data_IF_130641403379
#
_entry.id   IF_130641403379
#
_cell.length_a   1.000
_cell.length_b   1.000
_cell.length_c   1.000
_cell.angle_alpha   90.00
_cell.angle_beta   90.00
_cell.angle_gamma   90.00
#
_symmetry.space_group_name_H-M   'P 1'
#
loop_
_entity.id
_entity.type
_entity.pdbx_description
1 polymer ?
#
# COMPACT_ATOMS: atom_id res chain seq x y z
N UNK A 1 21.35 69.43 23.05
CA UNK A 1 21.59 68.71 22.50
C UNK A 1 23.29 67.71 22.75
N UNK A 2 23.57 66.64 22.68
CA UNK A 2 23.20 65.24 21.46
C UNK A 2 22.73 64.27 22.28
N UNK A 3 22.18 63.38 22.23
CA UNK A 3 21.73 61.75 22.47
C UNK A 3 22.81 60.63 22.33
N UNK A 4 23.21 59.90 22.52
CA UNK A 4 23.48 58.80 21.97
C UNK A 4 23.90 57.60 23.02
N UNK A 5 22.74 56.80 23.48
CA UNK A 5 22.37 55.61 23.20
C UNK A 5 23.84 54.61 23.72
N UNK A 6 23.44 53.58 24.90
CA UNK A 6 24.31 52.78 24.96
C UNK A 6 23.33 51.09 24.66
N UNK A 7 23.95 49.86 24.88
CA UNK A 7 23.35 48.79 23.31
C UNK A 7 22.49 48.02 24.58
N UNK A 8 21.43 47.28 23.50
CA UNK A 8 20.85 45.84 24.34
C UNK A 8 21.20 45.01 23.94
N UNK A 9 21.64 43.98 24.46
CA UNK A 9 21.37 42.73 24.48
C UNK A 9 21.58 41.39 25.95
N UNK A 10 21.41 40.52 25.83
CA UNK A 10 20.57 39.42 25.06
C UNK A 10 19.12 39.22 26.08
N UNK A 11 17.91 39.28 25.83
CA UNK A 11 16.81 38.19 25.65
C UNK A 11 16.41 37.49 24.44
N UNK A 12 17.23 35.92 24.78
CA UNK A 12 16.86 34.85 23.52
C UNK A 12 15.25 34.99 22.98
N UNK A 13 15.41 35.37 21.60
CA UNK A 13 13.77 35.44 21.27
C UNK A 13 13.03 33.64 21.45
N UNK A 14 12.37 33.40 22.17
CA UNK A 14 11.26 31.71 22.22
C UNK A 14 10.78 31.87 20.70
N UNK A 15 11.50 30.63 20.34
CA UNK A 15 11.44 29.75 19.21
C UNK A 15 10.00 30.14 19.01
N UNK A 16 9.79 30.33 17.94
CA UNK A 16 8.60 30.62 17.29
C UNK A 16 7.45 28.88 17.38
N UNK A 17 6.59 29.42 18.27
CA UNK A 17 5.54 28.08 18.46
C UNK A 17 5.33 27.49 16.81
N UNK A 18 5.47 26.27 16.96
CA UNK A 18 5.44 25.24 15.72
C UNK A 18 3.78 26.09 15.35
N UNK A 19 3.90 26.77 14.18
CA UNK A 19 2.72 27.11 13.52
C UNK A 19 1.79 26.18 13.18
N UNK A 20 0.67 25.77 14.04
CA UNK A 20 -0.15 24.71 13.64
C UNK A 20 -0.20 25.25 12.30
N UNK A 21 -0.44 24.30 10.90
CA UNK A 21 -1.19 24.79 9.85
C UNK A 21 -2.37 24.15 10.17
N UNK A 22 -3.51 25.16 10.53
CA UNK A 22 -4.83 25.40 10.26
C UNK A 22 -5.07 24.57 9.22
N UNK A 23 -5.47 23.64 8.97
CA UNK A 23 -6.31 22.73 7.70
C UNK A 23 -6.91 23.76 7.52
N UNK A 24 -7.26 24.08 6.37
CA UNK A 24 -8.39 25.10 5.71
C UNK A 24 -8.99 24.24 5.76
N UNK A 25 -10.38 24.03 6.54
CA UNK A 25 -11.63 23.74 6.76
C UNK A 25 -12.39 23.86 4.63
N UNK A 26 -11.96 22.61 4.19
CA UNK A 26 -12.57 23.21 2.68
C UNK A 26 -13.81 22.81 2.52
N UNK A 27 -14.73 23.75 2.35
CA UNK A 27 -16.48 24.43 2.13
C UNK A 27 -16.45 22.89 1.08
N UNK A 28 -17.42 22.26 1.96
CA UNK A 28 -17.53 20.45 1.31
C UNK A 28 -18.82 21.28 0.83
N UNK A 29 -19.29 21.08 -0.86
CA UNK A 29 -20.03 21.91 -1.10
C UNK A 29 -21.11 20.37 -1.16
N UNK A 30 -22.36 20.73 -0.44
CA UNK A 30 -23.49 20.25 -0.69
C UNK A 30 -23.96 19.13 -1.66
N UNK A 31 -23.75 19.25 -2.82
CA UNK A 31 -24.29 19.03 -4.11
C UNK A 31 -22.59 17.55 -3.77
N UNK A 32 -21.56 17.50 -3.26
CA UNK A 32 -21.14 16.34 -3.70
C UNK A 32 -20.69 15.26 -2.22
N UNK A 33 -21.35 14.42 -2.47
CA UNK A 33 -21.58 12.80 -1.51
C UNK A 33 -20.20 12.46 -2.17
N UNK A 34 -19.70 11.45 -0.71
CA UNK A 34 -18.94 10.31 -1.05
C UNK A 34 -19.39 9.45 -1.29
N UNK A 35 -19.57 8.71 -2.80
CA UNK A 35 -19.68 7.39 -2.34
C UNK A 35 -18.85 5.99 -3.05
N UNK A 36 -18.32 5.93 -1.84
CA UNK A 36 -17.45 4.81 -2.16
C UNK A 36 -17.98 2.93 -2.49
N UNK A 37 -16.80 2.97 -3.58
CA UNK A 37 -17.58 1.23 -3.64
C UNK A 37 -17.28 0.26 -3.18
N UNK A 38 -18.04 -0.69 -2.88
CA UNK A 38 -17.66 -1.91 -1.97
C UNK A 38 -17.35 -3.34 -3.01
N UNK A 39 -15.86 -3.02 -2.84
CA UNK A 39 -15.03 -4.58 -3.25
C UNK A 39 -14.96 -5.98 -2.88
N UNK A 40 -15.83 -5.92 -1.92
CA UNK A 40 -16.01 -7.33 -1.53
C UNK A 40 -16.87 -8.04 -2.20
N UNK A 41 -16.75 -9.34 -1.78
CA UNK A 41 -17.20 -10.32 -2.55
C UNK A 41 -18.60 -10.37 -2.47
N UNK A 42 -19.02 -10.60 -4.05
CA UNK A 42 -20.35 -10.29 -4.68
C UNK A 42 -21.39 -9.17 -4.16
N UNK A 43 -20.03 -7.83 -4.29
CA UNK A 43 -20.53 -6.20 -4.34
C UNK A 43 -20.48 -5.68 -5.74
N UNK A 44 -19.83 -4.53 -5.68
CA UNK A 44 -19.50 -3.63 -6.80
C UNK A 44 -18.89 -4.54 -7.50
N UNK A 45 -18.87 -4.42 -9.30
CA UNK A 45 -17.61 -4.40 -9.96
C UNK A 45 -16.36 -4.26 -9.76
N UNK A 46 -15.63 -5.18 -9.48
CA UNK A 46 -14.15 -5.38 -9.42
C UNK A 46 -13.48 -4.77 -10.22
N UNK A 47 -12.12 -3.61 -9.40
CA UNK A 47 -11.67 -2.75 -10.29
C UNK A 47 -10.66 -3.57 -11.22
N UNK A 48 -9.92 -3.27 -12.31
CA UNK A 48 -9.31 -3.83 -13.27
C UNK A 48 -7.66 -3.74 -11.98
N UNK A 49 -7.69 -5.15 -11.65
CA UNK A 49 -5.95 -5.83 -11.17
C UNK A 49 -4.94 -6.18 -12.17
N UNK A 50 -3.50 -5.75 -11.47
CA UNK A 50 -2.57 -6.28 -11.93
C UNK A 50 -2.69 -8.30 -12.56
N UNK A 51 -2.66 -8.85 -13.49
CA UNK A 51 -3.24 -10.21 -13.96
C UNK A 51 -1.85 -10.73 -14.44
N UNK A 52 -0.49 -10.44 -14.29
CA UNK A 52 0.63 -10.61 -15.21
C UNK A 52 0.75 -12.29 -14.61
N UNK A 53 0.66 -12.29 -13.26
CA UNK A 53 0.94 -13.86 -12.40
C UNK A 53 -0.39 -14.53 -12.66
N UNK A 54 -1.40 -14.12 -13.39
CA UNK A 54 -2.71 -15.46 -13.81
C UNK A 54 -2.41 -15.78 -14.71
N UNK A 55 -2.28 -14.72 -15.95
CA UNK A 55 -2.31 -15.02 -17.39
C UNK A 55 -1.38 -16.59 -18.05
N UNK A 56 -1.74 -17.03 -18.48
CA UNK A 56 -1.07 -18.28 -19.16
C UNK A 56 0.31 -17.89 -19.54
N UNK A 57 1.46 -18.23 -19.21
CA UNK A 57 2.64 -17.98 -20.11
C UNK A 57 2.79 -18.76 -20.92
N UNK A 58 3.67 -18.22 -21.66
CA UNK A 58 4.32 -18.84 -23.04
C UNK A 58 5.12 -19.97 -22.34
N UNK A 59 4.55 -21.14 -22.92
CA UNK A 59 5.52 -22.58 -22.90
C UNK A 59 6.81 -22.74 -22.02
N UNK A 60 7.75 -21.84 -23.08
CA UNK A 60 9.46 -21.46 -22.73
C UNK A 60 9.64 -20.89 -21.20
N UNK A 61 9.18 -19.48 -21.45
CA UNK A 61 8.80 -18.96 -19.82
C UNK A 61 8.24 -20.11 -18.64
N UNK A 62 7.60 -20.60 -18.89
CA UNK A 62 7.17 -21.64 -17.75
C UNK A 62 8.28 -22.78 -17.80
N UNK A 63 8.74 -23.37 -19.12
CA UNK A 63 9.86 -24.64 -18.62
C UNK A 63 10.95 -23.99 -17.79
N UNK A 64 11.39 -22.80 -18.05
CA UNK A 64 12.57 -22.77 -17.33
C UNK A 64 12.18 -22.13 -15.62
N UNK A 65 10.84 -21.50 -15.73
CA UNK A 65 10.24 -21.57 -14.23
C UNK A 65 10.83 -22.43 -13.69
N UNK A 66 10.14 -23.93 -14.41
CA UNK A 66 9.75 -25.41 -13.70
C UNK A 66 11.34 -25.83 -13.46
N UNK A 67 12.19 -25.34 -14.25
CA UNK A 67 13.92 -25.85 -13.67
C UNK A 67 14.29 -25.09 -12.97
N UNK A 68 14.37 -23.88 -12.72
CA UNK A 68 14.38 -23.05 -11.91
C UNK A 68 14.29 -23.80 -9.80
N UNK A 69 12.47 -23.85 -9.98
CA UNK A 69 12.41 -24.34 -8.81
C UNK A 69 12.93 -26.18 -8.63
N UNK A 70 13.26 -26.56 -9.66
CA UNK A 70 13.52 -27.92 -9.42
C UNK A 70 14.74 -27.45 -8.77
N UNK A 71 16.21 -26.59 -9.16
CA UNK A 71 17.11 -26.46 -8.71
C UNK A 71 17.38 -25.86 -7.75
N UNK A 72 16.25 -25.58 -7.00
CA UNK A 72 16.54 -24.97 -5.51
C UNK A 72 16.89 -26.52 -4.27
N UNK A 73 18.02 -26.07 -3.24
CA UNK A 73 18.73 -27.16 -2.43
C UNK A 73 17.49 -27.90 -1.73
N UNK A 74 17.98 -29.33 -1.44
CA UNK A 74 16.93 -29.81 -0.28
C UNK A 74 16.51 -28.76 1.03
N UNK A 75 17.30 -27.97 1.77
CA UNK A 75 17.94 -26.90 2.49
C UNK A 75 16.00 -26.32 2.48
N UNK A 76 16.13 -25.65 1.25
CA UNK A 76 15.17 -24.50 1.32
C UNK A 76 13.72 -25.00 1.02
N UNK A 77 13.80 -26.10 0.60
CA UNK A 77 12.14 -27.36 0.11
C UNK A 77 11.39 -26.80 1.52
N UNK A 78 12.00 -27.14 2.22
CA UNK A 78 10.99 -26.46 3.58
C UNK A 78 10.32 -25.28 3.92
N UNK A 79 11.13 -23.96 3.20
CA UNK A 79 10.72 -22.80 3.07
C UNK A 79 9.68 -22.53 1.95
N UNK A 80 9.88 -23.20 0.75
CA UNK A 80 9.34 -22.74 -0.64
C UNK A 80 7.89 -23.81 -0.18
N UNK A 81 7.66 -24.72 0.68
CA UNK A 81 6.41 -25.22 0.69
C UNK A 81 5.62 -24.88 1.27
N UNK A 82 6.02 -24.01 2.69
CA UNK A 82 5.17 -23.23 3.23
C UNK A 82 4.81 -22.00 2.80
N UNK A 83 5.57 -21.57 1.58
CA UNK A 83 5.26 -20.33 1.16
C UNK A 83 4.18 -20.81 -0.40
N UNK A 84 4.62 -21.66 -0.71
CA UNK A 84 3.23 -22.23 -1.42
C UNK A 84 1.70 -22.40 -0.84
N UNK A 85 1.81 -23.43 -0.05
CA UNK A 85 0.44 -23.41 0.72
C UNK A 85 -0.01 -22.22 1.35
N UNK A 86 1.24 -21.12 2.06
CA UNK A 86 0.26 -19.71 2.43
C UNK A 86 -0.19 -19.15 0.98
N UNK A 87 0.51 -19.26 0.04
CA UNK A 87 -0.23 -18.53 -1.37
C UNK A 87 -1.38 -19.26 -1.83
N UNK A 88 -1.53 -20.65 -1.78
CA UNK A 88 -2.31 -21.46 -2.08
C UNK A 88 -4.15 -20.84 -1.40
N UNK A 89 -3.72 -20.98 0.64
CA UNK A 89 -4.82 -20.74 1.23
C UNK A 89 -5.14 -19.11 0.78
N UNK A 90 -4.68 -18.64 0.69
CA UNK A 90 -5.12 -17.08 0.69
C UNK A 90 -5.34 -16.58 -0.39
N UNK A 91 -5.07 -16.81 -1.64
CA UNK A 91 -5.71 -16.83 -3.16
C UNK A 91 -6.17 -17.62 -3.48
N UNK A 92 -6.13 -18.77 -3.71
CA UNK A 92 -7.23 -19.97 -4.76
C UNK A 92 -8.47 -20.29 -3.64
N UNK A 93 -8.07 -20.67 -2.54
CA UNK A 93 -9.08 -21.76 -1.93
C UNK A 93 -9.91 -20.22 -1.29
N UNK A 94 -9.67 -19.48 -0.61
CA UNK A 94 -10.16 -18.28 -0.16
C UNK A 94 -10.95 -17.51 -1.63
N UNK A 95 -10.28 -17.66 -2.72
CA UNK A 95 -11.21 -16.97 -3.60
C UNK A 95 -12.55 -18.15 -4.50
N UNK A 96 -11.92 -19.52 -3.92
CA UNK A 96 -13.35 -20.27 -4.37
C UNK A 96 -14.06 -20.08 -3.28
N UNK A 97 -14.03 -20.03 -1.92
CA UNK A 97 -14.81 -19.89 -0.67
C UNK A 97 -15.67 -18.45 -0.88
N UNK A 98 -15.18 -17.65 -1.67
CA UNK A 98 -15.97 -16.30 -2.03
C UNK A 98 -16.75 -15.97 -2.96
N UNK A 99 -16.57 -17.05 -4.45
CA UNK A 99 -17.26 -17.43 -5.31
C UNK A 99 -18.54 -18.38 -5.48
N UNK A 100 -18.34 -19.40 -4.44
CA UNK A 100 -19.45 -20.18 -3.86
C UNK A 100 -20.42 -19.62 -2.93
N UNK A 101 -20.55 -18.19 -2.35
CA UNK A 101 -21.03 -17.81 -1.80
C UNK A 101 -22.03 -16.46 -2.16
#
# INVERSE_FOLDING_TARGET
>A
MPKRKKAKGKKVAPAPAVVKKQEAKKVVNPLFEKGPNNFCIGQDIQPKRDLTCLVKRPCYIWLWWQRAVLSVNSEDKGALTKLVEAIRTNYNDRYDEICCH
#
